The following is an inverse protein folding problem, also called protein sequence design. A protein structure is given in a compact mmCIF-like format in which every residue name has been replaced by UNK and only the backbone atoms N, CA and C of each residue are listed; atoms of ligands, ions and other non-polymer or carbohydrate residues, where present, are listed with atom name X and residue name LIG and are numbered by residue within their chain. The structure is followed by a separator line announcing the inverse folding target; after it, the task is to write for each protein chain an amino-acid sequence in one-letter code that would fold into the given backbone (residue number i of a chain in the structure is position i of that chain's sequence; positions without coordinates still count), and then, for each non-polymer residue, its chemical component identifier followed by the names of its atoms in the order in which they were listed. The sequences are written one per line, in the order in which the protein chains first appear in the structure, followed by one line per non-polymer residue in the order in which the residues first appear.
data_IF_213196338392
#
_entry.id   IF_213196338392
#
_cell.length_a   1.000
_cell.length_b   1.000
_cell.length_c   1.000
_cell.angle_alpha   90.00
_cell.angle_beta   90.00
_cell.angle_gamma   90.00
#
_symmetry.space_group_name_H-M   'P 1'
#
loop_
_entity.id
_entity.type
_entity.pdbx_description
1 polymer ?
#
# COMPACT_ATOMS: atom_id res chain seq x y z
N UNK A 1 1.80 28.91 19.91
CA UNK A 1 1.45 27.82 20.01
C UNK A 1 0.07 27.71 18.95
N UNK A 2 -0.18 27.13 18.09
CA UNK A 2 -1.37 26.92 17.02
C UNK A 2 -2.14 26.08 17.64
N UNK A 3 -3.40 26.44 17.60
CA UNK A 3 -4.71 25.62 18.92
C UNK A 3 -5.34 24.97 17.59
N UNK A 4 -5.07 23.96 16.94
CA UNK A 4 -6.31 23.43 15.96
C UNK A 4 -7.19 22.70 17.31
N UNK A 5 -8.14 22.84 17.23
CA UNK A 5 -9.63 21.93 17.65
C UNK A 5 -10.51 20.93 17.22
N UNK A 6 -10.38 21.12 15.82
CA UNK A 6 -10.60 20.56 14.77
C UNK A 6 -10.02 20.21 13.09
N UNK A 7 -9.69 19.13 13.37
CA UNK A 7 -8.80 18.38 12.49
C UNK A 7 -9.38 17.40 11.28
N UNK A 8 -9.37 17.70 10.15
CA UNK A 8 -9.73 16.67 9.43
C UNK A 8 -8.58 15.94 8.25
N UNK A 9 -8.70 14.88 8.78
CA UNK A 9 -7.90 13.87 7.67
C UNK A 9 -8.38 13.05 6.59
N UNK A 10 -8.51 13.52 5.54
CA UNK A 10 -9.00 12.04 4.19
C UNK A 10 -7.96 11.51 3.81
N UNK A 11 -8.21 10.00 4.15
CA UNK A 11 -7.55 9.15 3.52
C UNK A 11 -8.30 8.09 2.87
N UNK A 12 -8.52 8.10 1.32
CA UNK A 12 -9.27 7.46 0.99
C UNK A 12 -8.59 6.19 -0.32
N UNK A 13 -7.17 5.82 0.00
CA UNK A 13 -6.65 5.06 -0.82
C UNK A 13 -6.29 3.80 -0.22
N UNK A 14 -5.52 2.99 0.32
CA UNK A 14 -5.93 2.07 0.39
C UNK A 14 -5.88 1.45 2.01
N UNK A 15 -6.05 0.16 2.71
CA UNK A 15 -5.89 -0.02 3.93
C UNK A 15 -4.60 -0.48 4.71
N UNK A 16 -3.77 -0.48 4.16
CA UNK A 16 -2.38 -0.31 4.38
C UNK A 16 -1.58 1.09 4.59
N UNK A 17 -2.22 1.54 3.50
CA UNK A 17 -1.99 3.30 3.77
C UNK A 17 -2.42 3.99 5.05
N UNK A 18 -3.80 3.94 5.26
CA UNK A 18 -4.08 3.99 6.87
C UNK A 18 -3.31 3.42 7.61
N UNK A 19 -3.03 1.97 7.75
CA UNK A 19 -2.21 1.45 8.91
C UNK A 19 -0.89 2.11 9.48
N UNK A 20 -0.17 1.95 7.94
CA UNK A 20 0.76 2.99 8.00
C UNK A 20 0.52 4.49 8.71
N UNK A 21 -0.52 4.84 9.03
CA UNK A 21 -0.65 6.39 9.52
C UNK A 21 -0.82 6.12 11.12
N UNK A 22 -0.89 5.04 11.38
CA UNK A 22 -1.48 5.19 12.82
C UNK A 22 -0.45 6.13 13.67
N UNK A 23 0.68 5.54 13.79
CA UNK A 23 1.99 6.59 14.56
C UNK A 23 2.07 7.95 14.50
N UNK A 24 1.48 8.46 13.27
CA UNK A 24 1.53 9.51 13.26
C UNK A 24 -0.18 10.42 13.50
N UNK A 25 -1.11 9.92 13.78
CA UNK A 25 -2.40 9.94 14.34
C UNK A 25 -2.07 9.73 16.09
N UNK A 26 -1.28 8.83 16.37
CA UNK A 26 -1.33 8.68 17.76
C UNK A 26 -0.12 9.59 18.33
N UNK A 27 0.60 10.36 18.10
CA UNK A 27 1.21 11.59 18.27
C UNK A 27 0.59 12.88 17.89
N UNK A 28 -0.44 13.09 16.72
CA UNK A 28 -0.65 14.23 16.58
C UNK A 28 -2.18 14.50 18.13
N UNK A 29 -2.45 13.21 18.10
CA UNK A 29 -3.25 13.13 19.45
C UNK A 29 -2.97 13.25 20.49
N UNK A 30 -1.67 13.26 21.21
CA UNK A 30 -0.63 14.03 22.22
C UNK A 30 -0.45 15.36 22.53
N UNK A 31 -0.16 15.62 20.96
CA UNK A 31 0.66 16.83 20.57
C UNK A 31 -0.97 17.65 20.92
N UNK A 32 -1.45 17.46 20.44
CA UNK A 32 -3.13 18.01 20.42
C UNK A 32 -4.00 17.73 21.42
N UNK A 33 -3.92 17.17 22.91
CA UNK A 33 -4.95 16.32 23.58
C UNK A 33 -6.22 17.22 23.39
N UNK A 34 -6.69 18.60 23.31
CA UNK A 34 -8.06 19.22 23.09
C UNK A 34 -8.52 19.03 21.95
N UNK A 35 -7.90 18.52 20.99
CA UNK A 35 -8.38 18.77 19.00
C UNK A 35 -8.97 16.97 19.32
N UNK A 36 -10.12 17.62 18.32
CA UNK A 36 -10.91 16.04 17.77
C UNK A 36 -10.52 16.02 16.43
N UNK A 37 -9.43 15.14 16.06
CA UNK A 37 -9.20 14.30 15.00
C UNK A 37 -10.29 13.86 14.28
N UNK A 38 -10.46 13.84 12.90
CA UNK A 38 -11.45 12.90 12.16
C UNK A 38 -11.03 12.77 11.43
N UNK A 39 -10.63 11.43 10.88
CA UNK A 39 -10.35 10.56 9.80
C UNK A 39 -11.59 10.15 9.18
N UNK A 40 -11.36 10.74 7.94
CA UNK A 40 -12.59 10.43 6.71
C UNK A 40 -11.65 8.99 5.44
N UNK A 41 -12.34 8.01 5.69
CA UNK A 41 -12.39 6.86 5.01
C UNK A 41 -13.09 6.65 4.02
N UNK A 42 -12.84 6.14 3.00
CA UNK A 42 -13.64 5.01 2.34
C UNK A 42 -14.67 4.06 2.94
N UNK A 43 -15.55 3.66 2.48
CA UNK A 43 -16.64 2.53 3.63
C UNK A 43 -16.21 1.44 3.56
N UNK A 44 -16.07 1.00 4.69
CA UNK A 44 -15.34 -0.25 5.22
C UNK A 44 -14.12 -0.18 5.90
N UNK A 45 -13.59 0.99 5.78
CA UNK A 45 -11.99 1.21 6.28
C UNK A 45 -12.10 1.72 7.96
N UNK A 46 -13.18 1.83 8.19
CA UNK A 46 -13.48 1.94 9.46
C UNK A 46 -13.67 1.34 10.28
N UNK A 47 -13.88 0.13 9.78
CA UNK A 47 -13.50 -1.27 10.63
C UNK A 47 -12.06 -1.25 11.43
N UNK A 48 -11.07 -0.56 11.09
CA UNK A 48 -9.99 0.01 11.66
C UNK A 48 -10.31 0.12 12.94
N UNK A 49 -11.16 1.25 13.01
CA UNK A 49 -11.35 1.80 14.52
C UNK A 49 -11.11 1.24 15.94
N UNK A 50 -11.57 -0.08 15.90
CA UNK A 50 -10.93 -0.70 17.14
C UNK A 50 -9.71 -1.22 17.37
N UNK A 51 -9.03 -1.22 16.36
CA UNK A 51 -7.66 -1.47 16.35
C UNK A 51 -6.40 -0.63 16.55
N UNK A 52 -6.92 1.19 16.12
CA UNK A 52 -6.57 2.23 16.69
C UNK A 52 -6.74 3.04 18.06
N UNK A 53 -6.08 3.74 17.96
CA UNK A 53 -5.85 5.22 19.00
C UNK A 53 -7.38 5.24 19.91
N UNK A 54 -7.50 5.78 20.28
CA UNK A 54 -8.64 6.05 21.09
C UNK A 54 -9.08 7.31 21.09
N UNK A 55 -10.45 8.02 20.91
CA UNK A 55 -10.53 10.04 20.39
C UNK A 55 -10.54 10.28 18.74
N UNK A 56 -10.26 9.35 17.86
CA UNK A 56 -10.31 9.48 16.54
C UNK A 56 -12.16 9.50 16.60
N UNK A 57 -12.59 10.26 15.55
CA UNK A 57 -13.56 10.57 15.19
C UNK A 57 -13.50 9.70 13.56
N UNK A 58 -13.84 8.89 13.25
CA UNK A 58 -14.05 8.22 11.78
C UNK A 58 -15.69 7.95 11.31
N UNK A 59 -15.44 8.85 9.96
CA UNK A 59 -16.20 9.37 9.03
C UNK A 59 -16.06 8.16 7.51
N UNK A 60 -16.96 7.99 7.10
CA UNK A 60 -16.92 7.40 5.67
C UNK A 60 -17.68 7.75 4.70
N UNK A 61 -16.94 7.57 3.50
CA UNK A 61 -17.78 7.76 2.33
C UNK A 61 -17.68 6.76 1.01
N UNK A 62 -18.72 6.57 0.66
CA UNK A 62 -19.30 5.34 -0.70
C UNK A 62 -18.08 5.88 -2.11
N UNK A 63 -17.44 7.22 -1.75
CA UNK A 63 -17.20 7.69 -3.23
C UNK A 63 -15.84 6.85 -3.66
N UNK A 64 -15.64 6.59 -5.06
CA UNK A 64 -14.46 5.91 -5.12
C UNK A 64 -13.35 7.05 -5.67
N UNK A 65 -12.03 7.02 -5.09
CA UNK A 65 -10.78 8.05 -5.35
C UNK A 65 -10.17 8.06 -6.78
N UNK A 66 -10.47 6.89 -7.14
CA UNK A 66 -9.47 6.72 -8.39
C UNK A 66 -10.62 5.90 -9.48
N UNK A 67 -11.43 6.14 -9.87
CA UNK A 67 -12.18 6.24 -11.01
C UNK A 67 -13.47 7.37 -10.98
N UNK A 68 -13.67 7.51 -12.42
CA UNK A 68 -14.92 8.92 -12.79
C UNK A 68 -15.72 8.78 -11.84
N UNK A 69 -16.74 10.01 -11.76
CA UNK A 69 -17.94 10.50 -10.92
C UNK A 69 -18.74 9.88 -12.18
N UNK A 70 -19.69 8.99 -11.54
CA UNK A 70 -20.77 8.24 -11.86
C UNK A 70 -22.24 9.15 -11.56
N UNK A 71 -22.85 9.27 -12.26
CA UNK A 71 -24.93 9.96 -11.96
C UNK A 71 -25.07 9.89 -10.94
N UNK A 72 -24.68 8.14 -10.51
CA UNK A 72 -24.74 6.84 -9.06
C UNK A 72 -24.55 8.14 -7.76
N UNK A 73 -22.94 8.90 -7.99
CA UNK A 73 -22.48 9.45 -7.10
C UNK A 73 -22.73 10.71 -6.48
N UNK A 74 -23.66 11.21 -7.38
CA UNK A 74 -24.13 12.39 -7.37
C UNK A 74 -24.92 12.94 -5.63
N UNK A 75 -25.38 11.94 -5.13
CA UNK A 75 -26.17 11.81 -3.99
C UNK A 75 -24.86 12.12 -2.69
N UNK A 76 -24.10 11.47 -2.72
CA UNK A 76 -23.05 10.82 -1.94
C UNK A 76 -22.48 12.15 -2.04
N UNK A 77 -21.87 12.34 -2.76
CA UNK A 77 -20.75 13.73 -2.82
C UNK A 77 -21.76 14.51 -2.40
N UNK A 78 -22.76 15.07 -2.68
CA UNK A 78 -23.56 15.98 -2.07
C UNK A 78 -23.49 16.05 -0.78
N UNK A 79 -23.92 14.62 -0.28
CA UNK A 79 -23.93 14.16 1.69
C UNK A 79 -22.90 14.61 1.70
N UNK A 80 -21.66 14.40 1.42
CA UNK A 80 -20.12 14.19 2.14
C UNK A 80 -19.44 15.83 2.51
N UNK A 81 -20.30 16.58 1.28
CA UNK A 81 -19.82 18.25 0.85
C UNK A 81 -20.78 18.60 2.03
N UNK A 82 -22.02 18.17 2.16
CA UNK A 82 -22.66 18.67 3.27
C UNK A 82 -22.41 18.77 4.51
N UNK A 83 -22.27 17.49 4.94
CA UNK A 83 -21.45 16.80 6.21
C UNK A 83 -20.18 17.70 6.16
N UNK A 84 -19.05 17.59 5.40
CA UNK A 84 -18.07 18.36 5.98
C UNK A 84 -17.87 19.94 5.87
N UNK A 85 -18.96 20.42 5.38
CA UNK A 85 -19.00 21.75 5.50
C UNK A 85 -20.22 22.29 6.48
N UNK A 86 -20.72 21.27 7.14
CA UNK A 86 -21.52 21.19 8.42
C UNK A 86 -20.21 21.87 9.65
N UNK A 87 -19.41 21.62 9.65
CA UNK A 87 -18.32 21.72 10.61
C UNK A 87 -17.29 22.77 10.77
N UNK A 88 -16.92 23.23 11.39
CA UNK A 88 -16.11 24.94 11.27
C UNK A 88 -14.60 23.93 11.61
N UNK A 89 -13.42 23.21 10.16
CA UNK A 89 -11.86 22.91 10.51
C UNK A 89 -11.22 23.96 10.92
N UNK A 90 -10.40 23.70 11.62
CA UNK A 90 -9.13 24.51 11.73
C UNK A 90 -8.04 24.31 10.93
N UNK A 91 -8.12 22.82 10.96
CA UNK A 91 -6.79 22.16 9.55
C UNK A 91 -7.49 21.21 8.71
N UNK A 92 -7.14 21.28 7.34
CA UNK A 92 -7.05 20.17 6.75
C UNK A 92 -5.86 19.57 6.49
N UNK A 93 -5.80 18.05 6.17
CA UNK A 93 -4.58 17.65 6.73
C UNK A 93 -4.55 16.38 5.67
N UNK A 94 -3.94 17.16 4.44
CA UNK A 94 -3.83 15.86 3.18
C UNK A 94 -2.60 14.79 3.66
N UNK A 95 -2.77 13.70 3.77
CA UNK A 95 -1.24 12.95 4.04
C UNK A 95 -0.92 11.98 3.15
N UNK A 96 -2.01 12.24 2.25
CA UNK A 96 -2.03 11.30 0.70
C UNK A 96 -0.83 12.02 -0.42
N UNK A 97 0.58 11.34 -0.61
CA UNK A 97 1.30 11.69 -1.50
C UNK A 97 0.46 11.88 -2.71
N UNK A 98 -0.13 11.11 -3.67
CA UNK A 98 -0.61 11.21 -4.75
C UNK A 98 -2.09 11.62 -4.62
N UNK A 99 -2.74 12.57 -4.34
CA UNK A 99 -3.81 13.82 -3.73
C UNK A 99 -4.83 12.84 -4.67
N UNK A 100 -5.71 12.59 -4.28
CA UNK A 100 -6.96 11.96 -5.08
C UNK A 100 -7.59 13.49 -5.46
N UNK A 101 -9.32 13.07 -6.25
CA UNK A 101 -9.83 14.10 -6.47
C UNK A 101 -10.53 15.22 -5.49
N UNK A 102 -10.88 13.88 -4.36
CA UNK A 102 -11.86 14.67 -3.76
C UNK A 102 -11.06 14.83 -2.26
N UNK A 103 -9.76 14.97 -2.37
CA UNK A 103 -8.99 15.52 -1.48
C UNK A 103 -8.34 17.05 -1.94
N UNK A 104 -8.86 17.10 -3.40
CA UNK A 104 -8.30 18.47 -3.86
C UNK A 104 -9.94 19.09 -3.89
N UNK A 105 -11.01 18.84 -3.71
CA UNK A 105 -12.53 18.98 -3.64
C UNK A 105 -12.32 19.26 -2.23
N UNK A 106 -12.24 19.29 -0.85
CA UNK A 106 -12.38 19.23 0.50
C UNK A 106 -11.57 20.50 0.39
N UNK A 107 -10.28 20.61 -0.30
CA UNK A 107 -9.15 21.68 -0.21
C UNK A 107 -9.94 22.86 -1.20
N UNK A 108 -10.71 22.98 -1.53
CA UNK A 108 -11.65 24.03 -2.61
C UNK A 108 -12.77 24.37 -1.68
N UNK A 109 -13.24 23.57 -1.09
CA UNK A 109 -14.43 23.80 -0.22
C UNK A 109 -14.04 24.13 0.86
N UNK A 110 -13.17 24.01 2.03
CA UNK A 110 -12.69 24.03 3.54
C UNK A 110 -11.77 25.16 3.25
N UNK A 111 -11.73 26.74 2.07
CA UNK A 111 -10.97 27.76 2.22
C UNK A 111 -11.03 28.33 3.68
N UNK A 112 -11.86 28.05 4.32
CA UNK A 112 -11.76 28.71 5.99
C UNK A 112 -10.79 28.31 7.16
N UNK A 113 -10.28 26.55 6.78
CA UNK A 113 -9.24 26.10 7.58
C UNK A 113 -8.00 26.05 6.72
N UNK A 114 -7.12 26.07 7.61
CA UNK A 114 -5.62 25.77 7.30
C UNK A 114 -5.38 24.69 6.05
N UNK A 115 -4.77 24.50 5.49
CA UNK A 115 -5.13 23.78 4.78
C UNK A 115 -3.38 23.25 4.58
N UNK A 116 -3.35 22.15 4.92
CA UNK A 116 -1.49 21.13 4.76
C UNK A 116 -1.54 20.20 3.90
N UNK A 117 -0.99 19.53 3.19
CA UNK A 117 -0.30 18.40 2.35
C UNK A 117 0.86 18.22 2.05
N UNK A 118 0.89 16.81 2.09
CA UNK A 118 2.50 16.00 1.76
C UNK A 118 2.54 16.20 0.27
N UNK A 119 4.03 16.24 -0.04
CA UNK A 119 3.94 16.04 -1.55
C UNK A 119 4.77 17.20 -2.53
N UNK A 120 4.43 17.07 -3.47
CA UNK A 120 4.58 18.21 -4.57
C UNK A 120 3.24 19.00 -5.02
N UNK A 121 3.28 20.18 -5.56
CA UNK A 121 2.52 21.14 -5.54
C UNK A 121 1.19 20.37 -6.89
N UNK A 122 1.47 19.52 -7.50
CA UNK A 122 0.22 18.85 -8.14
C UNK A 122 0.77 17.50 -8.56
N UNK A 123 0.36 16.53 -7.83
CA UNK A 123 0.48 15.31 -8.69
C UNK A 123 -0.89 14.75 -8.49
N UNK A 124 -1.65 15.52 -9.64
CA UNK A 124 -2.96 14.77 -10.03
C UNK A 124 -2.88 13.62 -10.91
N UNK A 125 -4.04 12.40 -10.52
CA UNK A 125 -3.95 11.46 -11.56
C UNK A 125 -4.39 11.87 -12.80
N UNK A 126 -4.81 11.44 -13.59
CA UNK A 126 -5.26 11.83 -15.02
C UNK A 126 -6.65 11.83 -14.50
N UNK A 127 -7.46 11.13 -13.83
CA UNK A 127 -8.67 11.63 -13.28
C UNK A 127 -9.24 12.66 -12.87
N UNK A 128 -8.07 13.23 -11.96
CA UNK A 128 -8.45 14.00 -11.06
C UNK A 128 -8.03 15.66 -11.96
N UNK A 129 -7.10 15.71 -12.63
CA UNK A 129 -7.51 16.70 -14.24
C UNK A 129 -8.45 17.22 -14.51
N UNK A 130 -9.07 15.75 -15.32
CA UNK A 130 -10.55 16.04 -16.21
C UNK A 130 -11.22 16.12 -15.10
N UNK A 131 -11.54 16.02 -14.00
CA UNK A 131 -12.81 16.20 -12.71
C UNK A 131 -12.42 17.78 -12.39
N UNK A 132 -11.61 17.94 -12.32
CA UNK A 132 -11.08 19.27 -12.00
C UNK A 132 -11.67 20.35 -12.88
N UNK A 133 -11.49 20.36 -14.11
CA UNK A 133 -11.82 21.15 -15.28
C UNK A 133 -13.41 20.43 -14.88
N UNK A 134 -14.21 19.81 -15.04
CA UNK A 134 -15.48 19.82 -14.70
C UNK A 134 -15.96 20.99 -13.85
N UNK A 135 -15.43 20.67 -12.59
CA UNK A 135 -15.92 21.26 -11.56
C UNK A 135 -15.38 22.74 -11.17
N UNK A 136 -14.91 23.18 -12.27
CA UNK A 136 -14.40 24.49 -11.97
C UNK A 136 -13.07 24.33 -11.27
N UNK A 137 -12.55 23.30 -10.56
CA UNK A 137 -11.69 23.49 -9.22
C UNK A 137 -10.49 24.48 -9.62
N UNK A 138 -9.58 25.08 -9.16
CA UNK A 138 -8.29 25.54 -9.10
C UNK A 138 -7.16 24.33 -8.93
N UNK A 139 -6.78 24.46 -9.60
CA UNK A 139 -5.28 23.02 -9.99
C UNK A 139 -4.04 24.10 -9.32
N UNK A 140 -4.02 25.27 -8.73
CA UNK A 140 -3.02 25.54 -8.09
C UNK A 140 -3.46 26.45 -6.84
N UNK A 141 -2.63 26.79 -6.36
CA UNK A 141 -3.15 27.44 -4.53
C UNK A 141 -3.99 26.61 -3.09
N UNK A 142 -4.59 25.56 -3.77
CA UNK A 142 -5.17 25.35 -2.71
C UNK A 142 -4.98 24.95 -1.50
N UNK A 143 -3.77 24.46 -1.39
CA UNK A 143 -3.05 24.40 0.10
C UNK A 143 -2.42 25.89 0.54
N UNK A 144 -2.63 26.27 1.65
CA UNK A 144 -1.45 27.25 2.27
C UNK A 144 -0.16 26.63 2.75
N UNK A 145 -0.07 25.26 2.83
CA UNK A 145 1.21 24.82 2.97
C UNK A 145 1.98 23.65 1.82
N UNK A 146 2.61 23.18 1.43
CA UNK A 146 2.51 21.24 1.13
C UNK A 146 4.39 21.72 1.57
N UNK A 147 4.15 20.41 2.33
CA UNK A 147 5.76 19.64 2.43
C UNK A 147 5.85 18.65 1.82
N UNK A 148 7.44 19.33 1.26
CA UNK A 148 7.91 18.60 0.15
C UNK A 148 8.46 17.45 0.52
N UNK A 149 8.41 16.22 -0.21
CA UNK A 149 8.83 14.68 0.02
C UNK A 149 8.67 13.99 -1.56
N UNK A 150 9.94 13.03 -1.57
CA UNK A 150 10.10 12.47 -2.83
C UNK A 150 9.08 11.38 -3.10
N UNK A 151 8.39 10.89 -4.08
CA UNK A 151 7.75 10.13 -4.14
C UNK A 151 8.24 8.42 -3.55
N UNK A 152 9.04 8.21 -3.71
CA UNK A 152 9.89 7.26 -3.43
C UNK A 152 10.55 7.06 -2.09
N UNK A 153 10.29 8.26 -1.07
CA UNK A 153 9.93 7.74 0.37
C UNK A 153 9.11 6.79 1.00
N UNK A 154 9.89 6.16 1.96
CA UNK A 154 8.71 5.61 2.64
C UNK A 154 7.67 6.17 3.53
N UNK A 155 6.35 5.56 3.34
CA UNK A 155 5.42 6.03 3.60
C UNK A 155 5.75 7.21 4.93
N UNK A 156 5.41 6.34 6.23
CA UNK A 156 6.33 6.42 7.50
C UNK A 156 6.96 7.86 8.08
N UNK A 157 8.14 7.53 7.02
CA UNK A 157 8.89 8.89 6.76
C UNK A 157 8.19 10.20 6.03
N UNK A 158 7.54 10.06 5.19
CA UNK A 158 6.64 10.82 4.66
C UNK A 158 6.06 11.96 5.92
N UNK A 159 5.03 10.48 7.01
CA UNK A 159 4.84 11.13 7.76
C UNK A 159 5.50 12.13 8.98
N UNK A 160 6.78 11.41 9.19
CA UNK A 160 7.97 12.21 9.70
C UNK A 160 8.31 13.25 9.38
N UNK A 161 8.06 13.83 7.83
CA UNK A 161 8.34 15.29 7.38
C UNK A 161 7.19 16.07 8.35
N UNK A 162 6.02 15.18 8.12
CA UNK A 162 4.90 16.60 8.34
C UNK A 162 4.59 16.63 9.52
N UNK A 163 4.62 15.89 10.05
CA UNK A 163 4.97 15.96 11.70
C UNK A 163 6.20 17.08 12.21
N UNK A 164 7.43 16.60 10.97
CA UNK A 164 8.35 17.58 11.78
C UNK A 164 7.84 19.24 11.46
N UNK A 165 7.31 19.55 10.04
CA UNK A 165 6.48 20.57 9.64
C UNK A 165 5.52 21.19 10.53
N UNK A 166 4.71 20.53 11.27
CA UNK A 166 3.64 20.62 12.10
C UNK A 166 4.21 21.45 13.68
N UNK A 167 5.33 20.34 14.13
CA UNK A 167 5.93 20.34 15.19
C UNK A 167 7.57 20.54 15.26
N UNK A 168 8.11 21.53 14.73
CA UNK A 168 9.56 21.16 14.71
C UNK A 168 10.29 21.02 16.20
N UNK A 169 11.04 20.28 15.98
CA UNK A 169 12.40 19.78 17.23
C UNK A 169 11.50 19.02 18.02
N UNK A 170 10.05 18.53 17.89
CA UNK A 170 9.50 16.93 18.66
C UNK A 170 10.29 16.17 18.45
N UNK A 171 10.31 14.97 19.43
CA UNK A 171 10.65 13.76 19.42
C UNK A 171 10.16 13.14 17.87
N UNK A 172 10.80 11.80 17.01
CA UNK A 172 10.35 11.34 15.93
C UNK A 172 9.21 10.52 16.52
N UNK A 173 8.32 10.67 15.19
CA UNK A 173 7.08 9.09 15.06
C UNK A 173 7.86 7.98 15.69
N UNK A 174 6.69 7.35 16.56
CA UNK A 174 6.80 5.93 16.97
C UNK A 174 6.04 5.58 15.58
N UNK A 175 7.15 4.04 15.61
CA UNK A 175 6.71 3.28 13.85
C UNK A 175 4.84 2.88 14.71
N UNK A 176 4.19 2.88 13.42
CA UNK A 176 2.71 2.23 13.57
C UNK A 176 2.86 0.97 14.17
N UNK A 177 1.42 1.14 15.28
CA UNK A 177 1.39 -0.26 16.42
C UNK A 177 -0.27 -0.35 15.97
N UNK A 178 -0.59 -1.26 15.42
CA UNK A 178 -2.07 -1.56 16.00
C UNK A 178 -2.54 -2.79 17.38
N UNK A 179 -3.57 -2.53 17.84
CA UNK A 179 -3.72 -2.97 19.41
C UNK A 179 -4.97 -3.98 18.99
N UNK A 180 -4.83 -4.96 19.58
CA UNK A 180 -6.03 -6.32 19.54
C UNK A 180 -6.81 -5.97 20.64
N UNK A 181 -8.26 -5.57 20.28
CA UNK A 181 -9.41 -5.86 21.01
C UNK A 181 -9.49 -6.93 21.82
N UNK A 182 -10.03 -7.59 23.83
CA UNK A 182 -9.96 -8.74 23.84
C UNK A 182 -11.03 -9.80 23.49
N UNK A 183 -11.90 -8.79 22.46
CA UNK A 183 -13.30 -9.49 21.93
C UNK A 183 -12.79 -10.26 20.83
N UNK A 184 -11.33 -9.62 19.84
CA UNK A 184 -11.35 -10.03 18.48
C UNK A 184 -10.60 -11.25 18.82
N UNK A 185 -9.66 -11.32 19.89
CA UNK A 185 -8.53 -12.01 19.98
C UNK A 185 -9.37 -13.49 20.65
N UNK A 186 -10.45 -13.29 21.34
CA UNK A 186 -11.52 -14.45 21.77
C UNK A 186 -12.35 -14.97 20.51
N UNK A 187 -12.76 -14.03 19.61
CA UNK A 187 -13.43 -14.76 18.34
C UNK A 187 -12.15 -15.16 17.35
N UNK A 188 -11.41 -14.79 17.20
CA UNK A 188 -10.27 -15.20 16.70
C UNK A 188 -10.23 -16.62 16.76
N UNK A 189 -9.73 -17.20 18.50
CA UNK A 189 -9.39 -18.47 19.35
C UNK A 189 -10.65 -19.79 18.36
N UNK A 190 -12.07 -18.90 18.55
CA UNK A 190 -13.06 -19.89 18.44
C UNK A 190 -12.90 -19.81 17.38
N UNK A 191 -12.98 -19.14 16.02
CA UNK A 191 -13.09 -19.80 14.63
C UNK A 191 -11.66 -20.29 14.29
N UNK A 192 -10.43 -20.35 14.98
CA UNK A 192 -9.43 -21.49 15.15
C UNK A 192 -9.74 -22.82 15.31
N UNK A 193 -10.37 -23.10 16.47
CA UNK A 193 -10.86 -24.04 16.97
C UNK A 193 -11.70 -24.78 15.84
N UNK A 194 -12.39 -24.13 14.71
CA UNK A 194 -13.79 -24.42 14.40
C UNK A 194 -12.89 -25.08 12.85
N UNK A 195 -11.87 -24.14 12.79
CA UNK A 195 -10.79 -25.09 11.41
C UNK A 195 -9.72 -26.00 12.12
N UNK A 196 -9.49 -26.27 13.04
CA UNK A 196 -8.72 -27.22 13.74
C UNK A 196 -7.12 -26.79 13.84
N UNK A 197 -7.42 -24.82 13.98
CA UNK A 197 -5.97 -25.01 14.40
C UNK A 197 -5.86 -24.37 15.88
N UNK A 198 -4.51 -23.90 16.52
CA UNK A 198 -4.33 -23.76 17.52
C UNK A 198 -3.60 -22.55 17.41
N UNK A 199 -3.31 -21.40 18.52
CA UNK A 199 -2.08 -20.26 18.30
C UNK A 199 -1.11 -20.90 18.31
N UNK A 200 -0.11 -19.76 17.30
CA UNK A 200 1.49 -20.58 17.10
C UNK A 200 1.71 -21.42 16.73
N UNK A 201 0.26 -22.93 16.09
CA UNK A 201 0.27 -23.95 15.22
C UNK A 201 0.60 -23.74 13.80
N UNK A 202 -0.05 -22.42 13.60
CA UNK A 202 -0.22 -22.10 11.71
C UNK A 202 0.50 -21.19 11.59
N UNK A 203 0.81 -20.38 10.40
CA UNK A 203 1.12 -19.11 9.78
C UNK A 203 0.30 -18.63 8.97
N UNK A 204 -0.18 -17.19 8.73
CA UNK A 204 -0.87 -16.56 8.31
C UNK A 204 -0.40 -16.44 6.69
N UNK A 205 -1.43 -16.72 5.66
CA UNK A 205 -0.64 -16.68 4.62
C UNK A 205 -1.90 -15.62 3.53
N UNK A 206 -1.87 -15.02 2.79
CA UNK A 206 -2.14 -13.84 1.82
C UNK A 206 -1.47 -14.36 0.11
N UNK A 207 -2.26 -15.27 -0.32
CA UNK A 207 -1.72 -15.13 -1.82
C UNK A 207 -2.32 -14.61 -2.89
N UNK A 208 -3.50 -14.05 -2.41
CA UNK A 208 -4.15 -13.18 -3.30
C UNK A 208 -3.99 -11.49 -3.59
N UNK A 209 -4.49 -11.12 -4.20
CA UNK A 209 -3.78 -9.77 -4.17
C UNK A 209 -5.64 -9.11 -5.24
N UNK A 210 -5.47 -7.32 -5.10
CA UNK A 210 -6.32 -6.82 -5.46
C UNK A 210 -7.07 -7.19 -6.88
N UNK A 211 -7.98 -7.48 -7.26
CA UNK A 211 -8.74 -7.98 -8.53
C UNK A 211 -8.08 -7.10 -9.44
N UNK A 212 -7.79 -5.58 -9.63
CA UNK A 212 -7.59 -4.73 -10.06
C UNK A 212 -6.35 -4.64 -10.59
N UNK A 213 -5.10 -5.30 -10.03
CA UNK A 213 -3.66 -5.49 -10.26
C UNK A 213 -3.15 -6.98 -9.97
N UNK A 214 -3.90 -7.86 -10.73
CA UNK A 214 -3.10 -9.12 -10.82
C UNK A 214 -1.90 -9.45 -10.85
N UNK A 215 -1.15 -8.38 -11.33
CA UNK A 215 -0.07 -8.77 -12.05
C UNK A 215 1.05 -8.51 -10.61
N UNK A 216 0.58 -8.13 -8.76
CA UNK A 216 0.90 -8.13 -7.74
C UNK A 216 0.85 -9.49 -6.84
N UNK A 217 0.98 -10.61 -8.03
CA UNK A 217 1.27 -11.98 -7.15
C UNK A 217 2.15 -12.82 -7.49
N UNK A 218 2.72 -13.39 -6.35
CA UNK A 218 3.66 -14.10 -6.25
C UNK A 218 3.26 -15.45 -7.15
N UNK A 219 3.91 -15.94 -7.91
CA UNK A 219 3.35 -17.06 -8.41
C UNK A 219 2.71 -18.29 -7.45
N UNK A 220 1.34 -19.16 -7.84
CA UNK A 220 0.72 -20.28 -6.93
C UNK A 220 1.74 -20.75 -6.54
N UNK A 221 2.25 -21.74 -7.73
CA UNK A 221 3.12 -23.17 -7.62
C UNK A 221 4.01 -22.84 -6.52
N UNK A 222 4.81 -21.50 -6.36
CA UNK A 222 5.91 -21.05 -5.50
C UNK A 222 5.41 -20.79 -4.18
N UNK A 223 4.62 -19.87 -3.90
CA UNK A 223 3.92 -20.15 -2.61
C UNK A 223 3.42 -21.83 -2.07
N UNK A 224 2.82 -22.67 -2.82
CA UNK A 224 2.43 -24.11 -2.29
C UNK A 224 3.58 -24.84 -2.33
N UNK A 225 5.12 -24.79 -3.14
CA UNK A 225 6.43 -25.25 -2.65
C UNK A 225 7.00 -24.58 -1.08
N UNK A 226 6.34 -23.88 -0.83
CA UNK A 226 6.54 -22.69 0.32
C UNK A 226 6.16 -23.75 1.42
N UNK A 227 4.91 -24.02 1.03
CA UNK A 227 3.84 -24.46 2.23
C UNK A 227 4.21 -25.89 2.19
N UNK A 228 4.39 -26.69 1.30
CA UNK A 228 5.13 -28.05 1.39
C UNK A 228 6.21 -28.31 2.63
N UNK A 229 7.49 -27.16 1.64
CA UNK A 229 8.62 -26.78 2.84
C UNK A 229 8.22 -26.75 4.52
N UNK A 230 7.49 -25.81 4.79
CA UNK A 230 7.09 -25.28 6.19
C UNK A 230 6.10 -27.05 7.06
N UNK A 231 5.48 -27.52 6.18
CA UNK A 231 4.86 -28.34 6.57
C UNK A 231 5.97 -30.20 6.86
N UNK A 232 6.82 -29.97 6.06
CA UNK A 232 7.71 -30.81 6.39
C UNK A 232 8.82 -30.92 7.23
N UNK A 233 8.94 -29.56 7.14
CA UNK A 233 10.68 -29.24 8.02
C UNK A 233 10.23 -28.44 9.39
N UNK A 234 8.79 -28.06 9.35
CA UNK A 234 8.40 -27.38 10.38
C UNK A 234 7.20 -28.02 11.17
N UNK A 235 6.40 -28.72 10.65
CA UNK A 235 5.26 -29.00 10.96
C UNK A 235 4.32 -28.31 11.08
N UNK A 236 4.22 -26.84 10.39
CA UNK A 236 3.14 -25.83 10.12
C UNK A 236 2.34 -25.68 9.05
N UNK A 237 0.96 -25.59 9.70
CA UNK A 237 -0.10 -25.30 8.06
C UNK A 237 -0.36 -24.17 8.15
N UNK A 238 -0.31 -24.09 6.52
CA UNK A 238 -1.07 -22.51 6.27
C UNK A 238 -2.66 -22.10 6.48
N UNK A 239 -2.93 -20.95 7.48
CA UNK A 239 -4.12 -20.50 7.45
C UNK A 239 -4.49 -19.52 6.26
N UNK A 240 -4.81 -20.01 5.08
CA UNK A 240 -5.23 -18.69 3.53
C UNK A 240 -6.19 -17.91 4.38
N UNK A 241 -6.10 -16.84 3.97
CA UNK A 241 -6.59 -15.17 4.29
C UNK A 241 -6.74 -14.99 3.19
N UNK A 242 -8.36 -14.05 3.11
CA UNK A 242 -8.63 -13.40 2.26
C UNK A 242 -10.00 -12.87 2.39
N UNK A 243 -10.77 -12.00 1.21
CA UNK A 243 -11.69 -11.62 1.29
C UNK A 243 -12.08 -12.53 0.24
N UNK A 244 -13.81 -12.56 0.68
CA UNK A 244 -14.62 -13.61 0.35
C UNK A 244 -14.74 -13.30 -1.19
N UNK A 245 -15.03 -12.06 -1.73
CA UNK A 245 -14.81 -11.71 -3.20
C UNK A 245 -13.44 -12.53 -4.11
N UNK A 246 -12.44 -12.89 -3.01
CA UNK A 246 -11.51 -13.60 -3.74
C UNK A 246 -11.31 -15.04 -3.68
N UNK A 247 -12.38 -15.71 -3.01
CA UNK A 247 -12.88 -16.97 -2.71
C UNK A 247 -12.17 -17.97 -4.18
N UNK A 248 -12.76 -17.65 -5.59
CA UNK A 248 -11.82 -18.82 -6.23
C UNK A 248 -10.76 -18.80 -6.35
N UNK A 249 -10.03 -17.63 -6.19
CA UNK A 249 -8.79 -17.75 -6.15
C UNK A 249 -7.57 -18.01 -5.05
N UNK A 250 -8.54 -18.00 -3.75
CA UNK A 250 -7.70 -18.57 -2.71
C UNK A 250 -8.04 -20.19 -2.49
N UNK A 251 -9.26 -20.31 -2.95
CA UNK A 251 -9.31 -21.93 -3.59
C UNK A 251 -8.65 -22.88 -4.49
N UNK A 252 -8.51 -22.16 -5.12
CA UNK A 252 -7.81 -22.76 -5.95
C UNK A 252 -5.79 -22.85 -5.67
N UNK A 253 -5.33 -21.78 -4.93
CA UNK A 253 -4.11 -22.17 -3.88
C UNK A 253 -4.13 -23.30 -3.07
N UNK A 254 -5.68 -23.22 -2.40
CA UNK A 254 -6.04 -24.77 -0.96
C UNK A 254 -5.82 -25.97 -2.26
N UNK A 255 -6.90 -25.88 -3.12
CA UNK A 255 -7.01 -27.23 -3.81
C UNK A 255 -5.25 -27.51 -4.87
N UNK A 256 -4.47 -26.80 -4.86
CA UNK A 256 -3.27 -26.75 -5.32
C UNK A 256 -2.16 -27.19 -4.07
N UNK A 257 -2.37 -26.86 -3.18
CA UNK A 257 -1.61 -27.17 -1.95
C UNK A 257 -1.90 -28.64 -1.25
N UNK A 258 -3.60 -28.68 -1.53
CA UNK A 258 -3.66 -30.28 -1.01
C UNK A 258 -3.75 -31.40 -1.90
N UNK A 259 -2.98 -31.34 -3.15
CA UNK A 259 -2.80 -32.16 -4.49
C UNK A 259 -0.99 -32.41 -3.95
N UNK A 260 -0.65 -32.02 -3.08
CA UNK A 260 0.69 -31.97 -2.83
C UNK A 260 0.94 -32.37 -1.31
N UNK A 261 0.07 -33.00 -0.62
CA UNK A 261 -0.21 -33.32 0.42
C UNK A 261 -0.40 -32.16 1.79
N UNK A 262 -0.60 -30.83 1.58
CA UNK A 262 -0.76 -29.75 2.37
C UNK A 262 -1.85 -29.54 3.09
N UNK A 263 -2.44 -29.88 4.18
CA UNK A 263 -4.05 -29.17 4.17
C UNK A 263 -4.23 -27.48 4.48
N UNK A 264 -4.29 -27.16 3.56
CA UNK A 264 -4.60 -25.30 4.15
C UNK A 264 -6.22 -25.15 5.06
N UNK A 265 -6.21 -24.48 5.81
CA UNK A 265 -7.03 -23.92 6.18
C UNK A 265 -7.19 -22.69 5.53
N UNK A 266 -9.02 -22.42 5.21
CA UNK A 266 -9.16 -21.49 4.83
C UNK A 266 -9.97 -20.41 5.44
N UNK A 267 -9.84 -18.93 5.64
CA UNK A 267 -11.05 -18.29 6.16
C UNK A 267 -10.90 -17.11 5.15
N UNK A 268 -11.95 -16.77 4.78
CA UNK A 268 -12.36 -15.24 3.61
C UNK A 268 -13.49 -14.58 4.61
N UNK A 269 -12.94 -13.55 5.06
CA UNK A 269 -13.71 -12.02 5.65
C UNK A 269 -14.17 -11.94 4.98
N UNK A 270 -15.16 -11.16 5.46
CA UNK A 270 -16.60 -10.20 4.74
C UNK A 270 -16.28 -8.55 5.52
N UNK A 271 -17.35 -7.76 5.05
CA UNK A 271 -17.33 -6.30 5.39
C UNK A 271 -17.57 -6.23 6.94
N UNK A 272 -16.84 -5.65 8.09
CA UNK A 272 -16.69 -5.64 9.23
C UNK A 272 -15.50 -6.79 9.81
N UNK A 273 -14.94 -7.54 9.44
CA UNK A 273 -14.27 -8.65 10.50
C UNK A 273 -12.41 -7.88 10.36
N UNK A 274 -12.34 -7.20 9.86
CA UNK A 274 -10.81 -6.52 10.15
C UNK A 274 -9.76 -6.77 11.64
N UNK A 275 -11.17 -6.27 12.90
CA UNK A 275 -10.42 -6.76 13.47
C UNK A 275 -10.22 -8.38 14.21
N UNK A 276 -11.10 -8.83 13.42
CA UNK A 276 -11.18 -10.71 13.40
C UNK A 276 -9.81 -11.25 12.33
N UNK A 277 -9.89 -10.08 11.33
CA UNK A 277 -8.31 -10.50 10.84
C UNK A 277 -7.28 -10.33 11.61
N UNK A 278 -7.46 -9.34 12.42
CA UNK A 278 -5.95 -8.89 12.99
C UNK A 278 -6.08 -9.58 14.53
N UNK A 279 -6.94 -10.24 14.89
CA UNK A 279 -6.89 -11.32 16.02
C UNK A 279 -6.69 -12.54 15.23
N UNK A 280 -6.74 -13.42 13.99
CA UNK A 280 -6.24 -14.22 13.31
C UNK A 280 -4.60 -13.61 12.72
N UNK A 281 -4.18 -12.73 12.72
CA UNK A 281 -3.05 -12.69 12.82
C UNK A 281 -1.82 -12.73 13.58
N UNK A 282 -2.45 -12.20 14.90
CA UNK A 282 -1.55 -11.96 16.12
C UNK A 282 -1.47 -13.61 16.67
N UNK A 283 -2.26 -14.24 16.35
CA UNK A 283 -2.15 -15.18 17.00
C UNK A 283 -1.50 -16.86 15.68
N UNK A 284 -0.98 -16.29 15.03
CA UNK A 284 -0.11 -16.90 14.25
C UNK A 284 1.52 -17.02 14.63
N UNK A 285 2.28 -17.88 13.55
CA UNK A 285 3.36 -17.81 13.83
C UNK A 285 4.32 -16.84 13.32
N UNK A 286 3.57 -16.99 11.95
CA UNK A 286 4.18 -15.55 11.19
C UNK A 286 3.31 -15.75 10.08
N UNK A 287 3.82 -14.23 9.61
CA UNK A 287 2.78 -13.79 7.96
C UNK A 287 3.62 -14.40 6.48
N UNK A 288 2.82 -15.07 5.50
CA UNK A 288 3.68 -14.73 4.26
C UNK A 288 2.79 -14.32 3.57
N UNK A 289 3.28 -13.79 2.57
CA UNK A 289 2.12 -13.01 1.58
C UNK A 289 2.66 -11.69 0.84
N UNK A 290 1.47 -11.63 -0.49
CA UNK A 290 2.03 -10.48 -1.02
C UNK A 290 1.71 -8.81 -0.59
N UNK A 291 2.30 -7.95 -1.05
CA UNK A 291 2.07 -6.84 -0.62
C UNK A 291 0.39 -5.93 -1.14
N UNK A 292 0.14 -6.59 0.43
CA UNK A 292 -1.26 -6.03 0.57
C UNK A 292 -1.60 -5.59 1.68
N UNK A 293 -2.80 -4.86 2.33
CA UNK A 293 -3.47 -4.67 3.85
C UNK A 293 -2.87 -5.34 5.04
N UNK A 294 -3.51 -6.77 4.73
CA UNK A 294 -3.14 -7.62 5.74
C UNK A 294 -1.73 -7.90 5.96
N UNK A 295 -0.62 -7.47 5.12
CA UNK A 295 0.52 -7.67 5.14
C UNK A 295 1.15 -6.33 6.76
N UNK A 296 0.76 -5.06 6.04
CA UNK A 296 0.79 -4.44 6.85
C UNK A 296 -0.14 -4.08 8.54
N UNK A 297 -1.38 -4.87 8.51
CA UNK A 297 -1.44 -5.49 9.66
C UNK A 297 -0.77 -6.09 10.53
N UNK A 298 0.00 -7.35 10.00
CA UNK A 298 0.44 -7.89 10.35
C UNK A 298 1.70 -7.36 10.77
N UNK A 299 2.60 -6.48 10.05
CA UNK A 299 4.00 -5.87 10.93
C UNK A 299 3.97 -5.11 11.90
N UNK A 300 2.45 -4.34 11.77
CA UNK A 300 2.28 -3.20 12.98
C UNK A 300 1.41 -3.87 14.21
N UNK A 301 1.13 -5.16 14.18
CA UNK A 301 1.17 -6.50 15.47
C UNK A 301 2.25 -7.10 16.18
N UNK A 302 3.38 -6.67 14.92
CA UNK A 302 4.86 -7.07 15.55
C UNK A 302 4.80 -9.06 14.91
N UNK A 303 3.97 -9.02 14.38
CA UNK A 303 3.97 -10.28 14.20
C UNK A 303 5.42 -10.57 12.81
N UNK A 304 6.02 -11.68 13.26
CA UNK A 304 7.06 -12.10 11.79
C UNK A 304 6.63 -12.02 10.99
N UNK A 305 7.11 -10.87 9.55
CA UNK A 305 6.46 -10.95 8.64
C UNK A 305 7.49 -11.29 7.22
N UNK A 306 6.61 -11.91 6.40
CA UNK A 306 7.48 -11.54 4.67
C UNK A 306 6.73 -11.42 4.13
N UNK A 307 6.90 -9.92 3.62
CA UNK A 307 5.90 -9.35 2.17
C UNK A 307 6.91 -9.88 0.68
N UNK A 308 5.72 -10.34 0.04
CA UNK A 308 6.73 -10.17 -1.58
C UNK A 308 6.30 -9.34 -2.35
N UNK A 309 6.95 -8.64 -2.92
CA UNK A 309 6.64 -7.18 -3.45
C UNK A 309 7.25 -7.08 -4.90
N UNK A 310 6.33 -6.58 -5.84
CA UNK A 310 6.76 -5.83 -7.08
C UNK A 310 7.40 -4.27 -7.31
N UNK A 311 8.00 -4.20 -8.46
CA UNK A 311 8.39 -3.28 -8.49
C UNK A 311 7.86 -1.43 -8.56
N UNK A 312 6.34 -1.60 -8.48
CA UNK A 312 5.39 -0.64 -8.91
C UNK A 312 5.74 0.70 -7.93
N UNK A 313 5.67 0.76 -6.74
CA UNK A 313 5.52 1.60 -5.52
C UNK A 313 7.42 1.30 -4.50
N UNK A 314 7.80 0.38 -5.07
CA UNK A 314 9.08 0.22 -4.41
C UNK A 314 9.73 1.30 -4.24
N UNK A 315 10.35 1.76 -2.70
CA UNK A 315 10.43 0.71 -1.89
C UNK A 315 9.43 1.37 -0.60
N UNK A 316 8.30 2.39 -1.54
CA UNK A 316 7.63 3.55 -0.39
C UNK A 316 7.07 2.57 0.89
N UNK A 317 6.66 1.36 0.04
CA UNK A 317 5.20 0.49 1.08
C UNK A 317 6.09 -0.82 2.09
N UNK A 318 7.37 -0.64 2.50
CA UNK A 318 7.99 -1.78 2.90
C UNK A 318 7.30 -1.85 4.57
N UNK A 319 7.24 -3.27 5.03
CA UNK A 319 6.67 -3.23 6.00
C UNK A 319 7.36 -3.38 6.98
N UNK A 320 6.58 -2.08 8.39
CA UNK A 320 6.93 -1.62 9.57
C UNK A 320 6.91 -2.14 10.70
N UNK A 321 8.00 -2.86 11.36
CA UNK A 321 7.83 -4.15 12.52
C UNK A 321 9.80 -4.09 12.60
N UNK A 322 9.85 -4.58 13.49
CA UNK A 322 11.36 -5.45 14.32
C UNK A 322 11.46 -6.28 13.63
N UNK A 323 10.45 -7.50 13.21
CA UNK A 323 10.63 -8.93 11.84
C UNK A 323 10.01 -8.24 10.54
N UNK A 324 9.94 -7.77 10.08
CA UNK A 324 9.05 -7.70 9.21
C UNK A 324 10.23 -7.42 7.57
N UNK A 325 10.20 -8.03 6.53
CA UNK A 325 11.06 -8.13 5.54
C UNK A 325 10.22 -8.15 4.34
N UNK A 326 10.15 -7.15 3.93
CA UNK A 326 10.18 -6.96 2.16
C UNK A 326 10.77 -7.57 1.30
N UNK A 327 10.72 -8.80 0.85
CA UNK A 327 11.07 -9.50 -0.41
C UNK A 327 10.62 -9.37 -1.65
N UNK A 328 11.63 -8.77 -2.57
CA UNK A 328 11.78 -8.57 -3.98
C UNK A 328 12.40 -8.67 -4.90
N UNK A 329 12.69 -8.93 -5.99
CA UNK A 329 13.33 -9.04 -6.98
C UNK A 329 13.99 -7.76 -8.04
N UNK A 330 15.33 -7.51 -7.45
CA UNK A 330 15.96 -6.26 -8.15
C UNK A 330 15.85 -6.27 -9.90
N UNK A 331 14.79 -5.17 -10.39
CA UNK A 331 15.04 -4.77 -11.91
C UNK A 331 14.91 -3.34 -12.03
N UNK A 332 15.59 -3.00 -12.88
CA UNK A 332 15.53 -1.62 -13.27
C UNK A 332 14.46 -0.61 -13.42
N UNK A 333 13.29 -1.87 -13.78
CA UNK A 333 12.25 -0.86 -14.04
C UNK A 333 11.26 -0.56 -12.35
N UNK A 334 12.03 -0.85 -11.40
CA UNK A 334 11.52 -0.42 -10.24
C UNK A 334 10.82 0.82 -10.37
N UNK A 335 9.49 1.14 -9.56
CA UNK A 335 9.20 2.71 -9.67
C UNK A 335 8.27 2.70 -10.98
N UNK A 336 7.92 1.57 -11.07
CA UNK A 336 6.78 1.71 -13.16
C UNK A 336 5.36 2.12 -12.36
N UNK A 337 5.24 1.94 -11.14
CA UNK A 337 3.81 2.80 -10.80
C UNK A 337 2.76 1.76 -10.65
N UNK A 338 2.76 0.12 -11.55
CA UNK A 338 1.98 -0.60 -11.60
C UNK A 338 1.86 -0.50 -13.03
N UNK A 339 2.40 0.32 -13.88
CA UNK A 339 2.02 0.17 -15.33
C UNK A 339 2.95 -0.28 -16.08
N UNK A 340 3.08 -1.88 -15.97
CA UNK A 340 4.32 -2.80 -16.34
C UNK A 340 3.91 -2.82 -17.76
N UNK A 341 5.18 -2.87 -18.29
CA UNK A 341 5.42 -3.27 -19.85
C UNK A 341 5.51 -4.99 -20.08
N UNK A 342 5.10 -5.76 -18.83
CA UNK A 342 5.03 -7.19 -19.28
C UNK A 342 3.59 -7.63 -18.25
N UNK A 343 3.05 -8.58 -18.94
CA UNK A 343 1.65 -8.99 -19.09
C UNK A 343 2.12 -9.52 -17.40
N UNK A 344 2.83 -9.86 -16.80
CA UNK A 344 2.75 -11.13 -15.88
C UNK A 344 4.32 -11.01 -14.82
N UNK A 345 4.11 -9.15 -14.81
CA UNK A 345 4.89 -9.21 -13.39
C UNK A 345 6.09 -9.61 -13.35
N UNK A 346 7.30 -9.77 -13.92
CA UNK A 346 8.77 -10.32 -13.82
C UNK A 346 9.13 -9.94 -12.00
N UNK A 347 8.82 -8.83 -11.64
CA UNK A 347 9.70 -8.77 -10.17
C UNK A 347 9.44 -9.36 -9.56
N UNK A 348 7.94 -10.28 -9.56
CA UNK A 348 7.84 -11.34 -8.61
C UNK A 348 7.80 -12.33 -8.91
N UNK A 349 8.04 -12.97 -10.16
CA UNK A 349 9.04 -14.01 -10.75
C UNK A 349 10.44 -14.38 -10.30
N UNK A 350 11.08 -13.13 -10.03
CA UNK A 350 12.53 -13.59 -9.72
C UNK A 350 12.63 -13.66 -8.15
N UNK A 351 11.87 -13.27 -7.49
CA UNK A 351 11.81 -14.07 -6.07
C UNK A 351 10.89 -16.17 -5.90
N UNK A 352 13.10 -16.27 -5.64
CA UNK A 352 12.76 -18.04 -5.58
C UNK A 352 11.92 -18.71 -4.25
N UNK A 353 11.69 -19.37 -4.50
CA UNK A 353 10.80 -20.16 -3.24
C UNK A 353 12.26 -20.63 -2.01
N UNK A 354 13.74 -20.75 -2.30
CA UNK A 354 14.18 -20.21 -1.74
C UNK A 354 14.94 -18.90 -0.67
N UNK A 355 14.96 -17.73 -1.33
CA UNK A 355 14.57 -16.41 -0.90
C UNK A 355 13.39 -16.53 0.00
N UNK A 356 12.39 -16.98 -0.54
CA UNK A 356 11.76 -16.59 0.98
C UNK A 356 11.70 -17.45 1.82
N UNK A 357 12.27 -18.65 1.96
CA UNK A 357 12.43 -19.84 3.04
C UNK A 357 13.81 -18.45 3.78
N UNK A 358 14.73 -18.25 2.97
CA UNK A 358 15.39 -17.69 3.80
C UNK A 358 15.20 -16.67 4.29
N UNK A 359 14.10 -15.67 3.97
CA UNK A 359 13.84 -14.31 4.40
C UNK A 359 12.36 -14.91 5.72
N UNK A 360 12.23 -15.85 5.78
CA UNK A 360 10.91 -16.72 6.75
C UNK A 360 12.34 -17.01 8.15
N UNK A 361 13.12 -17.53 7.78
CA UNK A 361 14.12 -18.12 8.71
C UNK A 361 14.50 -16.52 9.14
N UNK A 362 14.88 -15.44 8.58
CA UNK A 362 15.41 -14.03 8.91
C UNK A 362 14.43 -13.65 9.78
N UNK A 363 12.95 -13.95 9.79
CA UNK A 363 11.72 -12.94 10.97
C UNK A 363 11.80 -14.05 11.81
N UNK A 364 11.72 -14.93 11.80
CA UNK A 364 11.59 -16.04 12.96
C UNK A 364 12.94 -16.18 14.02
N UNK A 365 13.82 -15.74 13.37
CA UNK A 365 15.46 -15.65 14.14
C UNK A 365 14.62 -14.33 16.10
N UNK A 366 15.24 -14.68 16.60
CA UNK A 366 14.81 -13.89 17.84
C UNK A 366 15.29 -12.25 17.90
N UNK A 367 16.40 -11.91 17.01
CA UNK A 367 16.77 -10.61 16.76
C UNK A 367 16.41 -9.61 15.68
N UNK A 368 15.84 -8.71 16.04
CA UNK A 368 15.10 -7.53 15.14
C UNK A 368 16.35 -8.14 13.60
N UNK A 369 15.16 -8.16 12.71
CA UNK A 369 15.69 -7.81 11.18
C UNK A 369 17.27 -6.21 11.37
N UNK A 370 18.04 -6.94 10.54
CA UNK A 370 19.08 -5.04 10.36
C UNK A 370 18.08 -4.43 9.29
N UNK A 371 17.55 -4.73 8.28
CA UNK A 371 16.86 -4.41 7.34
C UNK A 371 15.55 -4.89 7.13
N UNK A 372 14.57 -4.11 6.52
CA UNK A 372 13.23 -4.43 6.00
C UNK A 372 12.91 -4.91 4.55
N UNK A 373 14.04 -4.64 4.17
CA UNK A 373 14.58 -4.55 2.80
C UNK A 373 15.23 -6.19 2.28
N UNK A 374 14.90 -7.40 1.41
CA UNK A 374 15.45 -7.85 1.16
C UNK A 374 15.34 -8.05 -0.01
N UNK A 375 16.48 -8.00 -1.06
CA UNK A 375 16.87 -8.40 -2.43
C UNK A 375 16.90 -9.89 -2.40
N UNK A 376 16.22 -10.24 -3.21
CA UNK A 376 16.21 -11.59 -3.99
C UNK A 376 17.75 -12.35 -4.38
N UNK A 377 18.18 -13.49 -4.12
CA UNK A 377 19.41 -13.61 -4.03
C UNK A 377 19.76 -13.97 -5.80
N UNK A 378 19.74 -13.06 -6.50
CA UNK A 378 20.06 -13.23 -7.88
C UNK A 378 21.07 -14.58 -8.02
N UNK A 379 21.08 -15.34 -8.30
CA UNK A 379 21.44 -16.53 -9.42
C UNK A 379 20.74 -16.34 -10.38
N UNK A 380 21.49 -15.23 -11.60
CA UNK A 380 20.84 -15.41 -12.51
C UNK A 380 21.30 -16.33 -12.93
N UNK A 381 20.04 -17.29 -12.69
CA UNK A 381 19.93 -18.47 -13.72
C UNK A 381 19.32 -18.29 -15.55
N UNK A 382 19.49 -19.07 -16.06
CA UNK A 382 19.48 -18.33 -17.95
C UNK A 382 17.83 -18.17 -17.90
N UNK A 383 16.57 -18.28 -16.88
CA UNK A 383 15.46 -18.26 -16.99
C UNK A 383 15.58 -16.57 -16.69
N UNK A 384 15.99 -15.69 -15.83
CA UNK A 384 16.31 -14.44 -15.55
C UNK A 384 16.82 -13.71 -16.05
N UNK A 385 18.66 -14.04 -16.85
CA UNK A 385 19.56 -13.34 -17.74
C UNK A 385 18.49 -13.64 -19.01
N UNK A 386 17.60 -14.65 -19.55
CA UNK A 386 16.47 -14.59 -21.01
C UNK A 386 15.52 -13.40 -20.91
N UNK A 387 14.89 -13.12 -19.15
CA UNK A 387 13.98 -12.50 -19.12
C UNK A 387 13.99 -10.95 -19.47
N UNK A 388 15.44 -10.80 -18.71
CA UNK A 388 15.85 -9.25 -18.42
C UNK A 388 16.25 -8.87 -20.05
N UNK A 389 16.57 -10.00 -21.09
CA UNK A 389 17.24 -9.87 -22.26
C UNK A 389 15.86 -9.53 -22.81
N UNK A 390 14.80 -10.31 -22.79
CA UNK A 390 12.91 -9.79 -23.60
C UNK A 390 12.61 -8.37 -23.08
N UNK A 391 13.57 -7.79 -21.61
CA UNK A 391 12.96 -6.89 -21.10
C UNK A 391 13.39 -5.68 -21.38
N UNK A 392 14.74 -5.76 -21.56
CA UNK A 392 15.75 -4.54 -22.73
C UNK A 392 15.50 -4.71 -23.96
N UNK A 393 15.30 -5.64 -24.65
CA UNK A 393 14.36 -5.62 -26.09
C UNK A 393 13.01 -4.61 -26.03
N UNK A 394 12.00 -5.06 -25.25
CA UNK A 394 10.69 -4.27 -25.37
C UNK A 394 10.85 -3.07 -25.00
N UNK A 395 11.76 -2.86 -23.64
CA UNK A 395 11.54 -1.09 -23.66
C UNK A 395 12.77 -0.51 -24.57
N UNK A 396 13.61 -0.76 -25.53
CA UNK A 396 14.12 -0.80 -26.88
C UNK A 396 13.09 -0.16 -27.53
N UNK A 397 12.19 -0.97 -27.83
CA UNK A 397 11.35 -0.96 -29.01
C UNK A 397 10.29 0.28 -28.43
N UNK A 398 9.91 0.35 -26.92
CA UNK A 398 8.97 0.92 -26.34
C UNK A 398 9.72 2.81 -26.75
N UNK A 399 11.11 2.43 -26.37
CA UNK A 399 11.69 4.00 -26.47
C UNK A 399 11.94 4.50 -27.98
N UNK A 400 12.05 3.59 -28.82
CA UNK A 400 11.76 4.00 -30.29
C UNK A 400 10.58 4.66 -30.88
N UNK A 401 9.31 3.88 -30.35
CA UNK A 401 7.60 4.35 -30.60
C UNK A 401 7.94 5.59 -29.74
N UNK A 402 7.75 5.56 -28.59
CA UNK A 402 8.02 7.20 -28.08
C UNK A 402 9.17 8.22 -28.91
N UNK A 403 9.94 7.67 -29.25
CA UNK A 403 11.21 9.12 -30.18
C UNK A 403 10.17 9.24 -31.12
N UNK A 404 9.48 8.06 -32.25
CA UNK A 404 9.15 8.94 -33.52
C UNK A 404 7.66 9.49 -32.89
N UNK A 405 7.01 8.98 -31.81
CA UNK A 405 5.52 9.65 -31.69
C UNK A 405 5.91 11.45 -31.04
N UNK A 406 6.84 11.70 -30.62
CA UNK A 406 7.85 12.99 -30.10
C UNK A 406 8.14 13.49 -31.50
N UNK A 407 8.56 12.73 -32.36
CA UNK A 407 8.77 13.71 -33.69
C UNK A 407 7.46 13.87 -34.65
N UNK A 408 6.59 12.94 -34.33
CA UNK A 408 5.43 13.38 -35.03
C UNK A 408 4.28 14.40 -34.56
N UNK A 409 4.89 14.60 -32.91
CA UNK A 409 3.99 15.77 -32.12
C UNK A 409 4.89 16.96 -32.63
N UNK A 410 5.82 16.93 -32.44
CA UNK A 410 6.81 17.77 -32.97
C UNK A 410 6.62 18.47 -33.92
N UNK A 411 5.80 18.08 -35.18
CA UNK A 411 5.54 18.56 -36.48
C UNK A 411 3.83 19.11 -36.07
N UNK A 412 3.34 19.37 -34.86
CA UNK A 412 2.17 19.34 -34.65
C UNK A 412 1.74 20.61 -34.30
N UNK A 413 2.46 20.41 -32.36
CA UNK A 413 2.36 21.23 -31.35
C UNK A 413 3.61 21.19 -30.74
N UNK A 414 4.19 22.76 -29.98
CA UNK A 414 5.21 22.93 -29.08
C UNK A 414 4.68 22.24 -27.75
N UNK A 415 3.00 22.47 -27.13
CA UNK A 415 2.58 22.73 -26.08
C UNK A 415 2.08 20.99 -25.69
N UNK A 416 1.99 20.48 -26.58
CA UNK A 416 1.63 18.70 -26.40
C UNK A 416 3.38 18.34 -26.29
N UNK A 417 4.50 18.56 -26.35
CA UNK A 417 5.38 18.07 -26.31
C UNK A 417 5.79 18.17 -24.50
N UNK A 418 5.60 18.89 -23.84
CA UNK A 418 5.90 18.96 -22.58
C UNK A 418 5.16 18.29 -22.13
N UNK A 419 4.05 17.96 -22.11
CA UNK A 419 3.11 16.63 -21.32
C UNK A 419 3.50 15.72 -21.62
N UNK A 420 4.08 15.49 -22.74
CA UNK A 420 4.41 13.73 -23.08
C UNK A 420 5.90 13.67 -22.98
N UNK A 421 7.08 14.72 -22.55
CA UNK A 421 8.21 14.74 -21.97
C UNK A 421 7.81 14.43 -20.33
N UNK A 422 7.10 14.88 -19.73
CA UNK A 422 6.73 14.70 -18.65
C UNK A 422 6.16 13.50 -17.86
N UNK A 423 5.79 13.01 -18.72
CA UNK A 423 4.28 12.00 -18.23
C UNK A 423 4.69 10.38 -18.83
N UNK A 424 5.40 10.43 -19.92
CA UNK A 424 5.68 9.17 -20.12
C UNK A 424 6.99 8.74 -20.45
N UNK A 425 7.66 9.73 -21.27
CA UNK A 425 9.04 9.56 -21.88
C UNK A 425 10.41 9.46 -20.55
N UNK A 426 10.02 10.77 -19.33
CA UNK A 426 10.91 10.40 -18.52
C UNK A 426 10.73 9.30 -17.57
N UNK A 427 9.63 8.42 -17.36
CA UNK A 427 9.19 7.42 -16.67
C UNK A 427 10.04 6.44 -17.27
N UNK A 428 9.87 6.24 -18.68
CA UNK A 428 9.96 4.58 -19.26
C UNK A 428 11.87 5.12 -19.28
N UNK A 429 12.53 6.01 -20.15
CA UNK A 429 14.09 6.29 -19.83
C UNK A 429 15.06 6.25 -18.65
N UNK A 430 14.00 6.41 -17.42
CA UNK A 430 14.66 6.37 -15.80
C UNK A 430 15.38 4.87 -15.79
N UNK A 431 14.84 3.96 -16.23
CA UNK A 431 15.46 2.30 -16.39
C UNK A 431 16.69 2.43 -17.45
N UNK A 432 16.87 2.79 -18.23
CA UNK A 432 17.77 2.84 -18.97
C UNK A 432 18.68 3.90 -18.17
N UNK A 433 18.85 5.43 -18.14
CA UNK A 433 20.20 5.88 -17.38
C UNK A 433 20.31 5.00 -16.53
N UNK A 434 19.41 4.82 -15.19
CA UNK A 434 20.05 3.60 -14.03
C UNK A 434 20.94 2.63 -14.70
N UNK A 435 20.32 2.10 -15.65
CA UNK A 435 21.48 0.44 -16.60
C UNK A 435 22.82 1.70 -16.96
N UNK A 436 22.81 2.25 -17.61
CA UNK A 436 23.83 3.26 -18.36
C UNK A 436 24.87 3.41 -17.39
N UNK A 437 24.34 4.13 -15.92
CA UNK A 437 25.26 4.56 -15.03
C UNK A 437 25.71 3.38 -14.03
N UNK A 438 25.01 2.07 -13.99
CA UNK A 438 25.96 0.83 -13.81
C UNK A 438 26.76 0.34 -14.57
N UNK A 439 26.75 0.27 -15.50
CA UNK A 439 27.46 -0.18 -16.58
C UNK A 439 29.25 1.11 -17.01
N UNK A 440 28.56 1.82 -16.57
CA UNK A 440 29.93 3.00 -16.75
C UNK A 440 30.46 3.10 -15.18
N UNK A 441 30.04 2.32 -14.12
CA UNK A 441 31.27 2.73 -12.79
C UNK A 441 31.48 0.38 -12.47
#
# INVERSE_FOLDING_TARGET
MIQYRKILIPRFDTLGDIVLLEGFIETLLAELPHATVTLLVRDGYDQLAPLFPRGIRWQTTSLHPYRALEESDHLELRSLLDQVTADAWDLLLVTTYNRTWIDTLLAARLAGAQRIALGEDLSLSTWAEDLHNRLGLPTAGLFDQVVPVAESTGETDKYQSLHDALFPGRQPLPAPRLVITPDAAVRARELLSTLGLEAGSYYACVTTCTPALPIKSWPNERFVETMVWLQEEHGIRPLLLGHESERNRAQAVAALAEKQGVQAALWLGQNGELDLLAGLLIQARFYLGNDTGPMHIAATLDLPTVGIFGGGHWPRFLPVGKRAVGLAGDLPCFGCNWDCLFIDGPCFRLVSVEDAKAAIKMVLDKEPVSSNLMTASHLINEEAAEFIGKALTKLKEHEKACALRVKEIESKSNNEIEIIRSSLSWRLTKPLRWLGDRLRR
#
